data_IF_189564440622
#
_entry.id   IF_189564440622
#
_cell.length_a   1.000
_cell.length_b   1.000
_cell.length_c   1.000
_cell.angle_alpha   90.00
_cell.angle_beta   90.00
_cell.angle_gamma   90.00
#
_symmetry.space_group_name_H-M   'P 1'
#
loop_
_entity.id
_entity.type
_entity.pdbx_description
1 polymer ?
#
# COMPACT_ATOMS: atom_id res chain seq x y z
N UNK A 1 3.11 -25.47 -9.61
CA UNK A 1 3.23 -23.99 -9.16
C UNK A 1 4.28 -23.59 -7.85
N UNK A 2 4.82 -23.06 -8.26
CA UNK A 2 5.95 -22.25 -7.05
C UNK A 2 4.80 -20.62 -6.90
N UNK A 3 5.11 -20.77 -5.39
CA UNK A 3 4.57 -19.64 -4.76
C UNK A 3 6.18 -19.03 -4.39
N UNK A 4 6.25 -17.48 -4.68
CA UNK A 4 7.13 -16.47 -3.86
C UNK A 4 6.39 -15.68 -2.86
N UNK A 5 7.28 -15.73 -1.67
CA UNK A 5 6.81 -15.44 -0.54
C UNK A 5 7.23 -13.80 -0.26
N UNK A 6 6.80 -12.68 0.33
CA UNK A 6 6.95 -11.68 0.09
C UNK A 6 8.34 -11.71 1.38
N UNK A 7 8.23 -12.50 2.41
CA UNK A 7 9.06 -12.30 3.77
C UNK A 7 9.53 -14.05 3.43
N UNK A 8 11.58 -13.92 3.80
CA UNK A 8 11.80 -15.11 4.47
C UNK A 8 11.63 -15.91 5.92
N UNK A 9 11.11 -16.74 6.06
CA UNK A 9 11.04 -17.73 6.97
C UNK A 9 11.70 -17.34 8.31
N UNK A 10 12.45 -16.81 9.36
CA UNK A 10 13.33 -16.74 11.04
C UNK A 10 13.30 -18.25 10.63
N UNK A 11 13.04 -19.03 10.76
CA UNK A 11 12.98 -20.60 11.13
C UNK A 11 12.37 -21.51 9.82
N UNK A 12 13.44 -22.74 9.58
CA UNK A 12 13.05 -23.90 8.66
C UNK A 12 13.92 -23.37 7.77
N UNK A 13 13.75 -24.08 6.17
CA UNK A 13 14.64 -23.97 5.08
C UNK A 13 15.12 -22.33 4.85
N UNK A 14 14.54 -21.52 4.96
CA UNK A 14 14.76 -20.08 4.56
C UNK A 14 14.58 -19.71 3.06
N UNK A 15 14.01 -20.58 2.38
CA UNK A 15 13.24 -20.35 0.93
C UNK A 15 12.19 -19.65 1.12
N UNK A 16 13.03 -18.37 -0.41
CA UNK A 16 11.43 -17.73 -0.99
C UNK A 16 10.89 -18.08 -1.47
N UNK A 17 10.96 -19.39 -1.98
CA UNK A 17 10.28 -20.06 -3.01
C UNK A 17 9.76 -21.03 -2.58
N UNK A 18 8.20 -21.58 -2.63
CA UNK A 18 8.32 -22.47 -2.12
C UNK A 18 7.00 -23.50 -3.23
N UNK A 19 7.39 -24.88 -3.35
CA UNK A 19 7.23 -25.55 -4.65
C UNK A 19 8.27 -26.45 -4.57
N UNK A 20 7.82 -27.75 -5.78
CA UNK A 20 9.06 -28.53 -6.41
C UNK A 20 9.76 -27.88 -7.08
N UNK A 21 10.85 -27.78 -7.62
CA UNK A 21 11.56 -27.34 -8.78
C UNK A 21 12.94 -27.93 -8.56
N UNK A 22 13.43 -28.03 -9.70
CA UNK A 22 15.00 -28.39 -10.08
C UNK A 22 15.86 -27.58 -10.69
N UNK A 23 17.18 -26.89 -10.61
CA UNK A 23 17.58 -26.94 -11.45
C UNK A 23 17.52 -26.87 -12.72
N UNK A 24 17.93 -25.32 -13.35
CA UNK A 24 17.45 -25.35 -14.63
C UNK A 24 15.77 -25.37 -15.43
N UNK A 25 14.86 -25.99 -14.44
CA UNK A 25 13.78 -25.87 -14.63
C UNK A 25 13.17 -24.87 -15.27
N UNK A 26 12.00 -24.60 -16.41
CA UNK A 26 11.90 -23.49 -16.65
C UNK A 26 10.36 -23.41 -16.22
N UNK A 27 10.41 -21.93 -16.12
CA UNK A 27 9.09 -20.95 -15.02
C UNK A 27 8.50 -20.07 -16.00
N UNK A 28 7.41 -20.29 -16.11
CA UNK A 28 6.16 -19.45 -16.92
C UNK A 28 5.88 -18.65 -15.51
N UNK A 29 5.55 -17.14 -15.74
CA UNK A 29 5.23 -16.41 -14.87
C UNK A 29 3.78 -16.48 -15.20
N UNK A 30 2.71 -16.14 -14.38
CA UNK A 30 1.35 -15.79 -14.26
C UNK A 30 1.15 -14.69 -13.50
N UNK A 31 0.87 -13.52 -14.15
CA UNK A 31 0.06 -12.03 -13.53
C UNK A 31 -1.57 -12.12 -14.21
N UNK A 32 -2.22 -11.42 -13.39
CA UNK A 32 -3.50 -9.98 -13.78
C UNK A 32 -3.11 -9.52 -14.69
N UNK A 33 -1.86 -8.46 -13.72
CA UNK A 33 -2.39 -7.35 -14.28
C UNK A 33 -0.17 -6.89 -14.41
N UNK A 34 -0.58 -6.20 -15.68
CA UNK A 34 0.99 -5.16 -16.30
C UNK A 34 1.36 -3.87 -16.18
N UNK A 35 2.00 -3.30 -15.39
CA UNK A 35 2.31 -1.88 -15.48
C UNK A 35 3.83 -1.96 -16.06
N UNK A 36 4.52 -1.57 -15.19
CA UNK A 36 6.36 -1.14 -15.45
C UNK A 36 6.52 -2.64 -15.20
N UNK A 37 6.26 -3.74 -14.93
CA UNK A 37 6.56 -5.42 -15.10
C UNK A 37 7.38 -5.35 -13.59
N UNK A 38 7.83 -4.75 -13.16
CA UNK A 38 8.68 -4.61 -11.62
C UNK A 38 8.37 -5.49 -10.71
N UNK A 39 7.19 -6.25 -10.67
CA UNK A 39 6.62 -7.44 -9.74
C UNK A 39 6.84 -8.84 -10.89
N UNK A 40 7.16 -8.85 -11.72
CA UNK A 40 7.42 -9.76 -12.89
C UNK A 40 9.06 -10.39 -12.69
N UNK A 41 9.84 -8.77 -12.85
CA UNK A 41 11.48 -8.93 -12.70
C UNK A 41 11.62 -9.21 -11.46
N UNK A 42 11.16 -8.90 -10.42
CA UNK A 42 11.50 -9.24 -8.99
C UNK A 42 11.38 -10.74 -8.87
N UNK A 43 9.89 -11.10 -9.51
CA UNK A 43 10.06 -12.71 -9.23
C UNK A 43 10.52 -13.71 -10.01
N UNK A 44 11.20 -13.47 -11.22
CA UNK A 44 11.83 -13.78 -12.18
C UNK A 44 13.47 -14.06 -11.50
N UNK A 45 13.97 -12.44 -10.83
CA UNK A 45 15.77 -12.29 -10.36
C UNK A 45 15.07 -13.67 -9.03
N UNK A 46 13.75 -13.51 -8.01
CA UNK A 46 13.76 -14.71 -7.51
C UNK A 46 14.20 -16.05 -7.28
N UNK A 47 13.35 -16.42 -9.08
CA UNK A 47 13.62 -17.80 -9.36
C UNK A 47 14.91 -18.03 -9.98
N UNK A 48 15.55 -16.75 -10.89
CA UNK A 48 16.64 -17.28 -11.24
C UNK A 48 17.69 -17.22 -10.47
N UNK A 49 17.51 -16.81 -9.29
CA UNK A 49 18.62 -17.41 -8.22
C UNK A 49 18.67 -18.45 -7.38
N UNK A 50 17.37 -19.09 -7.66
CA UNK A 50 17.72 -20.46 -7.45
C UNK A 50 17.61 -21.59 -8.21
N UNK A 51 18.30 -20.69 -9.36
CA UNK A 51 18.61 -21.53 -10.80
C UNK A 51 17.93 -22.45 -11.48
N UNK A 52 16.02 -21.55 -11.40
CA UNK A 52 15.21 -21.65 -12.67
C UNK A 52 15.32 -20.70 -13.70
N UNK A 53 14.79 -21.04 -14.88
CA UNK A 53 14.73 -20.41 -15.91
C UNK A 53 13.81 -19.91 -16.09
N UNK A 54 13.93 -18.49 -16.30
CA UNK A 54 12.63 -17.89 -16.63
C UNK A 54 12.38 -16.92 -18.08
N UNK A 55 12.06 -17.24 -18.71
CA UNK A 55 11.96 -17.30 -20.73
C UNK A 55 10.96 -16.34 -20.52
N UNK A 56 9.52 -16.60 -19.87
CA UNK A 56 8.38 -15.78 -20.48
C UNK A 56 7.26 -15.69 -19.08
N UNK A 57 6.70 -14.31 -19.20
CA UNK A 57 5.41 -13.90 -18.75
C UNK A 57 4.46 -13.66 -19.52
N UNK A 58 3.23 -14.50 -18.75
CA UNK A 58 1.83 -13.91 -18.97
C UNK A 58 0.87 -13.09 -18.29
N UNK A 59 0.26 -12.38 -18.60
CA UNK A 59 -0.46 -11.34 -18.19
C UNK A 59 -2.15 -11.81 -19.12
N UNK A 60 -2.55 -11.47 -17.67
CA UNK A 60 -4.29 -10.84 -18.51
C UNK A 60 -4.70 -9.83 -19.03
N UNK A 61 -3.92 -8.57 -18.48
CA UNK A 61 -3.78 -7.44 -18.86
C UNK A 61 -2.98 -6.88 -19.08
N UNK A 62 -2.69 -5.58 -20.20
CA UNK A 62 -0.75 -4.79 -20.26
C UNK A 62 -2.06 -3.38 -20.01
N UNK A 63 -1.20 -2.78 -19.06
CA UNK A 63 -1.82 -1.18 -19.09
C UNK A 63 -1.24 -0.41 -20.30
N UNK A 64 0.04 -0.87 -21.09
CA UNK A 64 1.07 -0.23 -21.48
C UNK A 64 1.63 0.75 -21.34
N UNK A 65 1.92 0.79 -19.81
CA UNK A 65 3.39 1.65 -19.75
C UNK A 65 4.47 1.35 -19.06
N UNK A 66 4.82 0.77 -20.39
CA UNK A 66 6.67 0.85 -20.44
C UNK A 66 6.86 -0.62 -20.06
N UNK A 67 5.90 -1.61 -19.76
CA UNK A 67 6.06 -3.18 -19.01
C UNK A 67 6.99 -3.90 -20.07
N UNK A 68 6.30 -3.92 -21.15
CA UNK A 68 6.73 -4.83 -22.26
C UNK A 68 8.61 -4.67 -22.35
N UNK A 69 8.66 -3.06 -22.80
CA UNK A 69 10.34 -2.56 -22.92
C UNK A 69 10.91 -2.99 -21.83
N UNK A 70 10.87 -2.85 -20.86
CA UNK A 70 11.16 -3.23 -19.10
C UNK A 70 11.47 -4.99 -18.99
N UNK A 71 10.58 -5.85 -19.54
CA UNK A 71 10.36 -6.80 -19.42
C UNK A 71 12.01 -7.76 -20.76
N UNK A 72 11.60 -7.16 -21.72
CA UNK A 72 12.53 -7.33 -22.92
C UNK A 72 14.02 -7.22 -22.05
N UNK A 73 13.78 -5.92 -21.55
CA UNK A 73 15.52 -5.58 -21.16
C UNK A 73 16.06 -6.60 -20.06
N UNK A 74 14.83 -7.50 -19.30
CA UNK A 74 15.34 -8.42 -18.92
C UNK A 74 15.17 -9.71 -19.12
N UNK A 75 15.40 -10.48 -20.60
CA UNK A 75 15.29 -10.98 -20.95
C UNK A 75 14.25 -12.06 -20.87
N UNK A 76 12.89 -11.57 -20.57
CA UNK A 76 11.53 -11.70 -20.42
C UNK A 76 10.51 -11.64 -21.51
N UNK A 77 10.12 -12.33 -22.47
CA UNK A 77 8.76 -11.99 -23.39
C UNK A 77 7.61 -12.54 -22.54
N UNK A 78 7.01 -11.04 -23.22
CA UNK A 78 5.42 -10.62 -22.28
C UNK A 78 4.61 -11.16 -23.19
N UNK A 79 3.60 -12.19 -22.58
CA UNK A 79 2.52 -12.47 -23.30
C UNK A 79 1.49 -11.76 -22.73
N UNK A 80 0.37 -11.41 -23.42
CA UNK A 80 -1.09 -10.71 -23.14
C UNK A 80 -2.34 -10.70 -24.08
N UNK A 81 -2.95 -11.37 -22.86
CA UNK A 81 -4.94 -11.30 -23.54
C UNK A 81 -5.24 -10.26 -23.58
N UNK A 82 -5.36 -8.98 -22.79
CA UNK A 82 -5.97 -7.83 -23.40
C UNK A 82 -4.78 -6.97 -23.22
N UNK A 83 -5.04 -5.29 -24.29
CA UNK A 83 -4.17 -4.21 -23.60
C UNK A 83 -5.24 -3.07 -23.73
N UNK A 84 -4.73 -2.49 -22.46
CA UNK A 84 -5.86 -0.84 -22.52
C UNK A 84 -6.08 -0.40 -23.85
N UNK A 85 -5.19 -0.37 -24.76
CA UNK A 85 -5.73 0.20 -26.37
C UNK A 85 -6.93 -0.80 -26.92
N UNK A 86 -6.98 -1.94 -26.75
CA UNK A 86 -8.02 -2.84 -26.93
C UNK A 86 -9.40 -2.82 -26.06
N UNK A 87 -9.18 -2.43 -24.54
CA UNK A 87 -10.05 -2.28 -23.77
C UNK A 87 -11.13 -1.04 -24.29
N UNK A 88 -9.95 -0.01 -24.58
CA UNK A 88 -10.37 1.39 -25.04
C UNK A 88 -11.66 1.31 -26.45
N UNK A 89 -10.69 0.70 -27.38
CA UNK A 89 -11.36 0.42 -28.48
C UNK A 89 -12.67 -0.04 -28.40
N UNK A 90 -12.92 -1.28 -27.64
CA UNK A 90 -13.96 -1.90 -27.12
C UNK A 90 -15.07 -0.72 -26.52
N UNK A 91 -14.82 -0.24 -25.74
CA UNK A 91 -15.44 0.12 -24.73
C UNK A 91 -16.52 1.56 -25.44
N UNK A 92 -15.53 2.51 -26.54
CA UNK A 92 -16.03 3.08 -27.62
C UNK A 92 -16.76 2.71 -28.54
N UNK A 93 -16.37 1.25 -28.71
CA UNK A 93 -17.26 0.61 -29.75
C UNK A 93 -19.14 0.76 -29.57
N UNK A 94 -18.98 0.00 -27.56
CA UNK A 94 -19.87 0.14 -27.42
C UNK A 94 -20.60 0.64 -26.61
N UNK A 95 -20.41 2.18 -27.26
CA UNK A 95 -20.84 3.78 -25.97
C UNK A 95 -20.82 3.53 -24.96
N UNK A 96 -20.00 2.87 -24.66
CA UNK A 96 -19.20 3.21 -22.88
C UNK A 96 -18.99 4.42 -22.03
N UNK A 97 -17.72 4.21 -22.90
CA UNK A 97 -17.17 5.48 -23.06
C UNK A 97 -17.36 6.30 -24.05
N UNK A 98 -16.92 7.81 -24.32
CA UNK A 98 -16.91 8.16 -25.44
C UNK A 98 -15.36 8.59 -26.27
N UNK A 99 -15.07 9.40 -27.29
CA UNK A 99 -13.97 9.31 -28.14
C UNK A 99 -13.22 9.94 -27.57
N UNK A 100 -13.26 10.98 -27.02
CA UNK A 100 -12.73 12.00 -25.77
C UNK A 100 -12.73 11.51 -24.74
N UNK A 101 -13.33 10.45 -24.05
CA UNK A 101 -12.51 9.81 -22.65
C UNK A 101 -11.44 8.88 -22.74
N UNK A 102 -11.95 8.67 -24.32
CA UNK A 102 -10.77 7.43 -24.71
C UNK A 102 -9.33 8.44 -24.98
N UNK A 103 -9.47 9.38 -25.51
CA UNK A 103 -8.27 10.04 -26.06
C UNK A 103 -7.81 10.49 -24.83
N UNK A 104 -8.14 10.85 -23.94
CA UNK A 104 -7.80 11.45 -22.09
C UNK A 104 -6.56 10.29 -21.44
N UNK A 105 -7.27 8.59 -21.63
CA UNK A 105 -6.76 7.98 -21.21
C UNK A 105 -5.22 7.08 -21.74
N UNK A 106 -5.49 7.67 -23.22
CA UNK A 106 -4.23 7.45 -24.28
C UNK A 106 -3.32 8.60 -23.95
N UNK A 107 -3.92 9.98 -23.53
CA UNK A 107 -2.59 10.52 -23.13
C UNK A 107 -2.09 10.18 -21.99
N UNK A 108 -2.99 10.37 -21.02
CA UNK A 108 -2.41 9.66 -19.84
C UNK A 108 -1.37 9.09 -19.82
N UNK A 109 -1.88 7.25 -20.85
CA UNK A 109 -0.93 6.58 -20.95
C UNK A 109 0.63 7.10 -21.21
N UNK A 110 0.72 7.74 -22.24
CA UNK A 110 1.66 8.43 -22.99
C UNK A 110 2.45 9.07 -22.24
N UNK A 111 1.94 9.98 -21.17
CA UNK A 111 2.64 10.63 -20.24
C UNK A 111 3.29 10.08 -19.25
N UNK A 112 3.06 8.98 -18.52
CA UNK A 112 2.63 8.28 -17.52
C UNK A 112 3.52 7.00 -17.72
N UNK A 113 4.31 6.88 -18.69
CA UNK A 113 5.30 6.01 -18.95
C UNK A 113 6.32 5.66 -17.65
N UNK A 114 6.20 4.06 -17.36
CA UNK A 114 6.49 3.86 -16.07
C UNK A 114 8.15 3.26 -16.46
N UNK A 115 9.52 4.04 -15.67
CA UNK A 115 10.61 3.50 -15.83
C UNK A 115 10.75 2.44 -14.46
N UNK A 116 11.53 1.26 -14.75
CA UNK A 116 11.76 0.63 -13.88
C UNK A 116 12.45 1.50 -12.56
N UNK A 117 11.67 1.41 -11.21
CA UNK A 117 12.36 2.65 -10.30
C UNK A 117 13.92 1.88 -10.01
N UNK A 118 14.58 3.01 -10.32
CA UNK A 118 16.40 2.75 -10.34
C UNK A 118 15.76 2.48 -8.52
N UNK A 119 16.88 1.29 -8.34
CA UNK A 119 17.14 1.08 -6.90
C UNK A 119 18.08 2.56 -6.63
N UNK A 120 17.14 3.49 -6.20
CA UNK A 120 18.00 4.63 -5.12
C UNK A 120 18.23 4.13 -3.85
N UNK A 121 19.56 2.93 -4.23
CA UNK A 121 20.26 3.13 -2.39
C UNK A 121 20.77 4.58 -2.03
N UNK A 122 19.38 5.29 -1.94
CA UNK A 122 19.93 6.60 -1.22
C UNK A 122 18.97 6.71 -0.20
N UNK A 123 18.71 6.91 0.79
CA UNK A 123 17.81 7.73 1.80
C UNK A 123 17.35 8.64 1.49
N UNK A 124 16.04 8.69 0.46
CA UNK A 124 15.52 9.96 0.14
C UNK A 124 15.43 10.66 1.81
N UNK A 125 16.18 11.61 1.88
CA UNK A 125 16.54 12.55 2.69
C UNK A 125 14.53 13.36 2.64
N UNK A 126 13.79 13.27 3.68
CA UNK A 126 12.51 13.93 3.62
C UNK A 126 12.70 15.19 3.74
N UNK A 127 12.06 16.20 2.34
CA UNK A 127 12.48 17.68 2.32
C UNK A 127 12.06 18.14 3.70
N UNK A 128 12.53 18.95 4.45
CA UNK A 128 11.33 19.87 5.25
C UNK A 128 10.25 20.19 5.12
N UNK A 129 9.47 19.49 5.97
CA UNK A 129 8.01 19.86 5.87
C UNK A 129 7.44 20.93 6.73
N UNK A 130 6.42 21.89 6.70
CA UNK A 130 5.92 22.98 7.43
C UNK A 130 4.94 22.40 8.09
N UNK A 131 3.77 21.40 7.49
CA UNK A 131 3.17 20.70 7.86
C UNK A 131 3.59 20.04 9.48
N UNK A 132 2.65 20.82 10.44
CA UNK A 132 3.44 19.66 11.77
C UNK A 132 2.95 18.51 12.22
N UNK A 133 2.61 17.84 11.54
CA UNK A 133 2.48 16.34 12.09
C UNK A 133 3.67 15.13 11.18
N UNK A 134 3.97 15.78 10.48
CA UNK A 134 5.23 15.42 9.94
C UNK A 134 6.15 15.93 9.98
N UNK A 135 6.33 16.32 10.76
CA UNK A 135 7.57 17.26 11.51
C UNK A 135 7.71 16.01 12.71
N UNK A 136 6.89 15.63 13.36
CA UNK A 136 6.61 15.14 14.75
C UNK A 136 6.60 13.38 14.04
N UNK A 137 6.15 13.41 12.99
CA UNK A 137 6.19 11.93 12.32
C UNK A 137 8.03 11.69 12.62
N UNK A 138 8.72 12.51 11.26
CA UNK A 138 10.42 12.84 11.35
C UNK A 138 10.88 12.56 12.48
N UNK A 139 10.95 13.55 13.53
CA UNK A 139 11.73 13.63 14.82
C UNK A 139 11.08 11.90 15.45
N UNK A 140 10.00 11.25 15.39
CA UNK A 140 9.79 9.96 15.88
C UNK A 140 10.56 8.86 15.68
N UNK A 141 10.85 9.39 13.99
CA UNK A 141 11.62 8.24 13.60
C UNK A 141 13.32 8.33 13.74
N UNK A 142 13.48 9.82 13.54
CA UNK A 142 15.01 10.14 13.87
C UNK A 142 15.66 9.61 15.59
N UNK A 143 14.29 9.89 16.09
CA UNK A 143 15.11 9.75 17.95
C UNK A 143 14.87 8.35 18.18
N UNK A 144 13.66 7.48 17.55
CA UNK A 144 13.37 5.65 18.00
C UNK A 144 14.30 5.25 16.77
N UNK A 145 14.98 5.57 15.75
CA UNK A 145 14.92 4.89 14.54
C UNK A 145 14.28 3.89 13.88
N UNK A 146 13.21 3.77 14.05
CA UNK A 146 12.05 2.85 13.81
C UNK A 146 11.24 3.86 12.95
N UNK A 147 10.51 2.99 11.61
CA UNK A 147 9.49 3.66 10.16
C UNK A 147 8.29 2.18 10.54
N UNK A 148 8.40 1.67 11.62
CA UNK A 148 7.64 0.35 12.17
C UNK A 148 5.96 1.22 12.36
N UNK A 149 4.75 1.14 11.96
CA UNK A 149 3.29 1.46 11.79
C UNK A 149 2.92 -0.28 12.47
N UNK A 150 2.62 0.05 13.35
CA UNK A 150 1.96 -1.33 14.26
C UNK A 150 0.29 -1.37 13.97
N UNK A 151 0.05 -2.65 13.04
CA UNK A 151 -1.56 -2.66 13.02
C UNK A 151 -2.19 -3.39 14.44
N UNK A 152 -2.42 -2.59 15.04
CA UNK A 152 -3.08 -3.76 16.59
C UNK A 152 -5.11 -4.23 16.37
N UNK A 153 -4.95 -5.21 15.50
CA UNK A 153 -6.74 -5.21 14.84
C UNK A 153 -6.72 -6.86 16.16
N UNK A 154 -7.28 -5.78 17.26
CA UNK A 154 -7.42 -6.80 18.21
C UNK A 154 -8.86 -6.09 18.66
N UNK A 155 -10.00 -7.23 19.55
CA UNK A 155 -11.29 -6.50 19.72
C UNK A 155 -11.38 -5.75 20.85
N UNK A 156 -10.33 -5.62 22.00
CA UNK A 156 -10.19 -5.39 23.32
C UNK A 156 -9.33 -4.24 23.25
N UNK A 157 -9.92 -3.11 23.75
CA UNK A 157 -9.09 -1.78 24.09
C UNK A 157 -7.81 -1.78 25.25
N UNK A 158 -8.32 -2.59 26.32
CA UNK A 158 -7.63 -3.08 26.92
C UNK A 158 -6.16 -3.97 27.12
N UNK A 159 -6.43 -4.72 25.50
CA UNK A 159 -5.63 -5.32 24.87
C UNK A 159 -4.37 -4.74 24.26
N UNK A 160 -4.71 -3.88 23.54
CA UNK A 160 -4.54 -2.63 22.69
C UNK A 160 -3.69 -1.72 23.71
N UNK A 161 -4.24 -1.80 24.93
CA UNK A 161 -3.25 -0.49 25.90
C UNK A 161 -1.93 -1.39 26.46
N UNK A 162 -1.99 -2.53 26.53
CA UNK A 162 -0.99 -3.59 27.47
C UNK A 162 -0.17 -3.43 26.09
N UNK A 163 -0.71 -4.03 25.16
CA UNK A 163 0.24 -4.23 23.61
C UNK A 163 1.19 -2.87 23.63
N UNK A 164 0.61 -1.91 23.72
CA UNK A 164 1.03 -0.58 23.44
C UNK A 164 2.35 0.10 24.27
N UNK A 165 2.25 -0.39 25.63
CA UNK A 165 3.34 -0.45 26.65
C UNK A 165 4.42 -1.56 26.04
N UNK A 166 4.41 -2.68 25.77
CA UNK A 166 5.32 -3.15 25.49
C UNK A 166 5.80 -2.70 24.25
N UNK A 167 5.38 -2.61 22.79
CA UNK A 167 6.08 -2.23 21.50
C UNK A 167 6.21 -0.76 21.14
N UNK A 168 5.36 0.30 22.11
CA UNK A 168 5.59 1.58 22.39
C UNK A 168 7.14 2.17 21.84
N UNK A 169 8.20 1.35 22.50
CA UNK A 169 9.45 2.08 22.31
C UNK A 169 10.20 1.91 21.07
N UNK A 170 9.34 0.87 20.03
CA UNK A 170 10.10 0.36 18.60
C UNK A 170 9.06 0.76 17.28
N UNK A 171 7.70 1.36 17.65
CA UNK A 171 6.76 1.76 16.48
C UNK A 171 7.30 2.92 16.55
N UNK A 172 6.75 3.54 15.51
CA UNK A 172 6.68 5.53 15.24
C UNK A 172 4.88 5.54 15.04
N UNK A 173 4.25 4.50 15.33
CA UNK A 173 2.71 4.88 14.76
C UNK A 173 1.97 3.71 14.98
N UNK A 174 1.09 3.96 15.80
CA UNK A 174 0.29 2.61 16.00
C UNK A 174 -1.38 2.70 15.23
N UNK A 175 -1.81 1.85 14.84
CA UNK A 175 -2.62 1.89 13.35
C UNK A 175 -3.91 0.80 14.40
N UNK A 176 -5.02 1.53 14.56
CA UNK A 176 -6.23 0.68 15.13
C UNK A 176 -7.90 1.11 14.35
N UNK A 177 -8.57 0.17 14.38
CA UNK A 177 -10.24 -0.02 14.38
C UNK A 177 -10.99 -0.01 15.68
N UNK A 178 -11.03 1.45 15.74
CA UNK A 178 -12.16 1.68 16.94
C UNK A 178 -13.37 0.89 16.88
N UNK A 179 -14.12 0.77 15.61
CA UNK A 179 -15.43 0.18 15.33
C UNK A 179 -15.02 -1.75 15.24
N UNK A 180 -14.23 -2.33 15.98
CA UNK A 180 -14.53 -3.66 16.03
C UNK A 180 -14.28 -3.58 17.30
N UNK A 181 -14.08 -2.55 18.13
CA UNK A 181 -13.31 -2.71 20.00
C UNK A 181 -15.26 -3.17 20.36
N UNK A 182 -15.08 -4.09 21.60
CA UNK A 182 -15.98 -4.65 21.77
C UNK A 182 -15.99 -3.55 23.45
N UNK A 183 -15.34 -2.88 24.06
CA UNK A 183 -15.11 -2.41 25.33
C UNK A 183 -14.52 -0.85 25.05
N UNK A 184 -14.73 -0.25 23.84
CA UNK A 184 -14.34 1.36 23.70
C UNK A 184 -14.91 2.27 24.47
N UNK A 185 -14.09 2.88 25.29
CA UNK A 185 -14.52 4.36 26.20
C UNK A 185 -13.50 5.58 25.99
N UNK A 186 -13.85 6.48 26.44
CA UNK A 186 -13.38 7.24 25.63
C UNK A 186 -12.34 7.56 27.07
N UNK A 187 -12.41 7.17 28.33
CA UNK A 187 -11.42 7.02 28.94
C UNK A 187 -10.18 5.90 29.10
N UNK A 188 -10.64 4.97 28.43
CA UNK A 188 -9.45 3.94 28.12
C UNK A 188 -8.73 4.50 26.69
N UNK A 189 -9.64 5.39 25.54
CA UNK A 189 -8.49 6.36 24.90
C UNK A 189 -7.71 7.12 25.12
N UNK A 190 -8.13 7.68 26.27
CA UNK A 190 -7.17 8.90 26.82
C UNK A 190 -5.96 8.47 27.58
N UNK A 191 -6.30 6.61 28.28
CA UNK A 191 -4.85 6.08 28.41
C UNK A 191 -4.06 6.03 27.38
N UNK A 192 -4.22 5.42 26.44
CA UNK A 192 -3.81 4.76 25.26
C UNK A 192 -3.13 6.64 24.55
N UNK A 193 -3.51 7.45 24.79
CA UNK A 193 -3.17 9.03 24.20
C UNK A 193 -1.68 8.97 25.11
N UNK A 194 -1.94 9.13 26.63
CA UNK A 194 -0.75 8.91 27.06
C UNK A 194 0.48 8.04 26.95
N UNK A 195 -0.31 6.74 26.16
CA UNK A 195 1.04 5.94 26.42
C UNK A 195 1.85 6.32 25.05
N UNK A 196 1.04 6.58 23.97
CA UNK A 196 1.42 7.09 22.49
C UNK A 196 2.48 8.56 23.12
N UNK A 197 1.91 9.59 24.07
CA UNK A 197 2.60 10.04 24.84
C UNK A 197 4.23 9.73 25.36
N UNK A 198 3.94 9.08 25.97
CA UNK A 198 5.36 8.64 26.97
C UNK A 198 6.24 8.08 25.53
N UNK A 199 5.74 7.18 24.97
CA UNK A 199 6.34 6.33 24.20
C UNK A 199 6.97 7.04 22.81
N UNK A 200 6.26 8.65 22.43
CA UNK A 200 6.14 9.01 21.36
C UNK A 200 6.41 8.29 20.23
N UNK A 201 4.72 8.03 19.97
CA UNK A 201 4.89 7.74 18.87
C UNK A 201 3.13 8.20 18.12
N UNK A 202 2.20 7.96 16.84
CA UNK A 202 1.49 8.67 16.30
C UNK A 202 0.03 7.33 16.72
N UNK A 203 -1.50 8.15 16.76
CA UNK A 203 -2.52 7.16 16.99
C UNK A 203 -2.85 6.91 15.43
N UNK A 204 -3.09 6.43 14.82
CA UNK A 204 -3.82 6.17 13.32
C UNK A 204 -5.21 5.37 13.14
N UNK A 205 -6.48 6.10 12.99
CA UNK A 205 -7.61 5.35 12.93
C UNK A 205 -7.74 5.30 11.78
N UNK A 206 -7.70 3.52 11.37
CA UNK A 206 -7.94 3.08 10.00
C UNK A 206 -9.13 3.29 9.50
N UNK A 207 -10.10 4.23 9.71
CA UNK A 207 -11.58 3.93 9.35
C UNK A 207 -11.87 4.17 7.80
N UNK A 208 -10.53 4.51 7.09
CA UNK A 208 -11.63 4.55 5.69
C UNK A 208 -12.73 5.53 5.35
N UNK A 209 -12.88 6.21 5.41
CA UNK A 209 -13.92 7.20 5.38
C UNK A 209 -14.20 7.42 3.65
N UNK A 210 -15.18 7.20 3.47
CA UNK A 210 -15.63 6.91 1.88
C UNK A 210 -17.03 7.35 1.96
N UNK A 211 -17.67 8.53 2.13
CA UNK A 211 -18.80 9.02 2.25
C UNK A 211 -18.70 10.52 1.45
N UNK A 212 -19.57 11.47 1.46
CA UNK A 212 -19.92 12.71 1.18
C UNK A 212 -19.44 13.37 1.79
N UNK A 213 -18.83 14.54 1.93
CA UNK A 213 -17.91 15.61 2.69
C UNK A 213 -18.74 15.94 4.33
N UNK A 214 -19.98 16.39 3.82
CA UNK A 214 -21.43 16.39 5.64
C UNK A 214 -20.86 15.52 6.38
N UNK A 215 -20.96 14.09 5.87
CA UNK A 215 -21.14 13.04 6.35
C UNK A 215 -20.10 12.80 6.76
N UNK A 216 -19.10 12.52 6.56
CA UNK A 216 -17.60 12.18 7.31
C UNK A 216 -17.32 12.69 8.14
N UNK A 217 -17.39 14.80 8.08
CA UNK A 217 -17.03 15.75 9.09
C UNK A 217 -18.00 14.64 10.43
N UNK A 218 -19.58 14.29 10.30
CA UNK A 218 -19.91 13.87 11.11
C UNK A 218 -19.69 12.91 11.63
N UNK A 219 -18.90 11.63 10.94
CA UNK A 219 -18.92 10.63 11.45
C UNK A 219 -17.07 10.92 12.30
N UNK A 220 -16.81 11.53 11.71
CA UNK A 220 -15.41 11.92 12.30
C UNK A 220 -14.89 13.04 13.09
N UNK A 221 -16.13 13.96 13.75
CA UNK A 221 -16.19 14.96 14.84
C UNK A 221 -17.14 14.26 15.78
N UNK A 222 -18.20 13.13 15.45
CA UNK A 222 -19.46 13.17 16.73
C UNK A 222 -19.10 12.02 16.44
N UNK A 223 -20.38 11.24 17.37
CA UNK A 223 -20.61 9.37 17.71
C UNK A 223 -19.70 9.10 18.86
N UNK A 224 -20.05 7.99 19.03
CA UNK A 224 -19.64 7.19 19.68
C UNK A 224 -17.84 7.38 20.10
N UNK A 225 -17.70 7.15 19.06
CA UNK A 225 -16.26 7.70 18.18
C UNK A 225 -15.29 8.79 18.41
N UNK A 226 -15.58 9.85 18.21
CA UNK A 226 -14.95 11.51 18.47
C UNK A 226 -13.62 10.73 17.65
N UNK A 227 -13.54 10.80 16.66
CA UNK A 227 -11.93 10.07 16.40
C UNK A 227 -11.09 11.30 16.18
N UNK A 228 -11.55 12.55 15.79
CA UNK A 228 -11.03 13.87 15.77
C UNK A 228 -10.53 14.50 17.05
N UNK A 229 -10.97 13.97 18.12
CA UNK A 229 -10.67 13.96 19.54
C UNK A 229 -9.28 13.21 19.85
N UNK A 230 -8.89 12.28 19.30
CA UNK A 230 -7.94 11.60 19.91
C UNK A 230 -6.89 10.90 18.76
N UNK A 231 -7.53 10.61 17.98
CA UNK A 231 -6.36 10.24 16.18
C UNK A 231 -5.51 11.19 15.98
N UNK A 232 -4.40 10.90 15.52
CA UNK A 232 -3.57 12.30 15.00
C UNK A 232 -3.52 11.76 13.59
N UNK A 233 -3.73 10.76 13.20
CA UNK A 233 -3.82 10.66 11.32
C UNK A 233 -5.51 9.65 11.45
N UNK A 234 -5.98 9.92 10.22
CA UNK A 234 -7.23 8.78 9.45
C UNK A 234 -6.88 8.48 8.34
N UNK A 235 -7.35 7.25 7.57
CA UNK A 235 -7.34 7.06 6.42
C UNK A 235 -8.79 7.41 6.02
N UNK A 236 -9.03 8.05 4.68
CA UNK A 236 -10.00 8.03 3.32
C UNK A 236 -9.62 8.11 2.32
N UNK A 237 -10.82 7.08 1.26
CA UNK A 237 -10.45 6.89 -0.06
C UNK A 237 -10.95 7.92 -0.88
N UNK A 238 -9.92 7.94 -1.86
CA UNK A 238 -10.46 9.06 -3.15
C UNK A 238 -11.63 9.24 -4.17
N UNK A 239 -12.71 8.23 -3.73
CA UNK A 239 -13.49 7.91 -3.90
C UNK A 239 -14.66 9.02 -4.55
N UNK A 240 -15.18 9.55 -3.20
CA UNK A 240 -15.77 10.47 -3.38
C UNK A 240 -15.80 12.04 -4.03
N UNK A 241 -14.40 12.19 -4.07
CA UNK A 241 -13.31 13.44 -4.75
C UNK A 241 -13.00 14.65 -3.42
N UNK A 242 -12.64 15.59 -4.10
CA UNK A 242 -12.02 16.73 -2.83
C UNK A 242 -12.83 16.81 -1.91
N UNK A 243 -13.77 17.34 -1.83
CA UNK A 243 -15.05 17.31 -0.79
C UNK A 243 -14.98 16.58 0.68
N UNK A 244 -14.55 15.88 0.57
CA UNK A 244 -14.13 14.68 1.31
C UNK A 244 -12.63 15.42 2.30
N UNK A 245 -11.71 15.73 1.89
CA UNK A 245 -11.14 16.16 2.10
C UNK A 245 -10.96 17.81 2.71
N UNK A 246 -10.93 18.60 2.35
CA UNK A 246 -12.25 19.67 2.97
C UNK A 246 -12.76 19.42 3.92
N UNK A 247 -13.81 18.79 4.40
CA UNK A 247 -14.24 18.41 4.99
C UNK A 247 -13.71 18.03 6.68
N UNK A 248 -13.11 17.52 6.37
CA UNK A 248 -11.76 16.56 7.57
C UNK A 248 -10.78 18.36 8.03
N UNK A 249 -10.59 19.07 7.18
CA UNK A 249 -9.67 20.43 7.49
C UNK A 249 -10.86 20.82 8.57
N UNK A 250 -11.92 21.04 8.82
CA UNK A 250 -12.96 22.03 9.20
C UNK A 250 -13.52 21.06 10.44
#
# INVERSE_FOLDING_TARGET
>A
MLIRRKETKNYGTKKLIEGKFNQNDRCLIIEDIVTSGSSVIETADSLRAEGIQVTDAIVFFDRQQNGDNNLKGKNIRLLRVLTITQVLEYLVKNKRITQEVSNEVQEFIRQNQTELPALKNGIIEMKSSSIPIRQRFQTIREEKKTNLCLCADLTSLDEIIELSKQVGPNICMLKIHCDILNDFSMEKIQQLKNISRTFNFLLLEDRKFADIGNTVQLQYTKGLFQIATWADLVTVHVLPGEGIVQALEQ
#
